data_IF_511299998009
#
_entry.id   IF_511299998009
#
_cell.length_a   1.000
_cell.length_b   1.000
_cell.length_c   1.000
_cell.angle_alpha   90.00
_cell.angle_beta   90.00
_cell.angle_gamma   90.00
#
_symmetry.space_group_name_H-M   'P 1'
#
loop_
_entity.id
_entity.type
_entity.pdbx_description
1 polymer ?
#
# COMPACT_ATOMS: atom_id res chain seq x y z
N UNK A 1 -31.04 -18.80 -29.73
CA UNK A 1 -31.02 -19.21 -28.47
C UNK A 1 -30.48 -18.44 -27.93
N UNK A 2 -31.61 -18.16 -26.24
CA UNK A 2 -30.91 -17.27 -25.13
C UNK A 2 -30.05 -18.20 -24.30
N UNK A 3 -28.94 -17.57 -23.74
CA UNK A 3 -28.24 -18.49 -23.35
C UNK A 3 -28.43 -18.11 -21.77
N UNK A 4 -28.98 -19.39 -20.89
CA UNK A 4 -29.45 -19.23 -19.95
C UNK A 4 -28.10 -19.06 -19.21
N UNK A 5 -27.62 -17.47 -18.19
CA UNK A 5 -26.69 -17.51 -17.17
C UNK A 5 -27.22 -17.78 -15.93
N UNK A 6 -25.89 -19.45 -15.36
CA UNK A 6 -26.46 -19.94 -14.66
C UNK A 6 -25.58 -18.92 -13.95
N UNK A 7 -25.95 -18.55 -12.23
CA UNK A 7 -25.31 -17.95 -11.43
C UNK A 7 -24.44 -18.45 -10.64
N UNK A 8 -23.71 -19.52 -10.96
CA UNK A 8 -23.16 -20.27 -10.28
C UNK A 8 -21.60 -19.88 -10.31
N UNK A 9 -20.48 -19.84 -8.98
CA UNK A 9 -19.88 -18.91 -9.01
C UNK A 9 -18.57 -20.25 -9.20
N UNK A 10 -17.58 -20.15 -10.34
CA UNK A 10 -16.51 -21.01 -9.78
C UNK A 10 -15.83 -21.16 -9.10
N UNK A 11 -15.27 -22.29 -9.24
CA UNK A 11 -14.57 -22.44 -8.01
C UNK A 11 -13.13 -21.51 -8.24
N UNK A 12 -12.64 -21.52 -7.23
CA UNK A 12 -11.26 -20.20 -7.19
C UNK A 12 -9.90 -21.18 -7.57
N UNK A 13 -8.92 -20.75 -8.99
CA UNK A 13 -8.03 -21.22 -9.29
C UNK A 13 -6.87 -21.46 -8.48
N UNK A 14 -6.31 -22.67 -8.66
CA UNK A 14 -5.26 -23.72 -7.60
C UNK A 14 -4.79 -22.75 -6.79
N UNK A 15 -4.02 -21.50 -7.96
CA UNK A 15 -3.03 -20.59 -7.74
C UNK A 15 -3.53 -19.68 -6.50
N UNK A 16 -4.47 -19.72 -6.55
CA UNK A 16 -5.61 -18.53 -5.38
C UNK A 16 -5.18 -18.74 -3.80
N UNK A 17 -5.66 -20.31 -4.57
CA UNK A 17 -5.48 -21.83 -2.70
C UNK A 17 -4.21 -21.42 -2.41
N UNK A 18 -3.69 -21.83 -3.03
CA UNK A 18 -2.21 -22.25 -2.75
C UNK A 18 -1.36 -21.38 -2.08
N UNK A 19 -1.52 -19.87 -2.24
CA UNK A 19 -1.23 -18.51 -2.05
C UNK A 19 -1.75 -18.95 -0.57
N UNK A 20 -3.22 -18.58 -0.17
CA UNK A 20 -4.21 -18.70 0.52
C UNK A 20 -3.82 -19.78 1.96
N UNK A 21 -3.57 -20.92 1.19
CA UNK A 21 -3.16 -22.35 1.86
C UNK A 21 -1.56 -21.62 2.61
N UNK A 22 -0.40 -21.36 1.50
CA UNK A 22 0.98 -20.82 2.29
C UNK A 22 0.56 -19.79 3.25
N UNK A 23 -0.27 -18.49 2.92
CA UNK A 23 -0.65 -17.34 4.16
C UNK A 23 -0.98 -17.54 5.35
N UNK A 24 -1.89 -18.42 5.52
CA UNK A 24 -2.70 -19.26 6.70
C UNK A 24 -2.12 -19.95 7.56
N UNK A 25 -1.54 -21.11 6.43
CA UNK A 25 -1.18 -22.28 7.74
C UNK A 25 0.28 -22.89 7.95
N UNK A 26 1.39 -21.62 6.91
CA UNK A 26 2.65 -22.16 6.86
C UNK A 26 3.03 -21.04 8.40
N UNK A 27 3.91 -21.71 9.03
CA UNK A 27 4.52 -21.58 10.02
C UNK A 27 6.42 -21.58 9.16
N UNK A 28 6.92 -20.03 10.00
CA UNK A 28 8.19 -19.81 9.31
C UNK A 28 8.90 -20.17 10.94
N UNK A 29 9.89 -20.76 10.28
CA UNK A 29 10.88 -21.65 11.90
C UNK A 29 12.37 -20.90 11.42
N UNK A 30 12.87 -20.05 10.11
CA UNK A 30 13.96 -20.29 9.77
C UNK A 30 14.29 -18.80 10.64
N UNK A 31 15.27 -18.73 11.35
CA UNK A 31 15.78 -17.85 12.17
C UNK A 31 16.73 -16.68 11.36
N UNK A 32 17.00 -17.24 10.29
CA UNK A 32 17.95 -16.27 9.12
C UNK A 32 17.08 -15.76 8.78
N UNK A 33 15.39 -16.01 8.61
CA UNK A 33 14.41 -15.37 7.56
C UNK A 33 14.13 -14.11 8.70
N UNK A 34 13.91 -13.91 9.60
CA UNK A 34 13.74 -13.38 10.76
C UNK A 34 14.62 -12.10 11.02
N UNK A 35 15.83 -12.61 11.30
CA UNK A 35 16.61 -11.83 11.22
C UNK A 35 16.97 -10.59 9.95
N UNK A 36 16.85 -11.16 9.03
CA UNK A 36 17.00 -10.73 7.73
C UNK A 36 15.60 -9.94 7.76
N UNK A 37 14.80 -10.09 7.71
CA UNK A 37 13.01 -9.15 7.62
C UNK A 37 13.11 -8.34 8.85
N UNK A 38 13.63 -8.09 9.62
CA UNK A 38 13.88 -7.21 10.62
C UNK A 38 15.35 -5.96 10.06
N UNK A 39 16.38 -6.56 9.43
CA UNK A 39 17.11 -5.43 8.77
C UNK A 39 16.03 -4.92 7.32
N UNK A 40 15.38 -5.90 6.92
CA UNK A 40 14.83 -4.76 5.55
C UNK A 40 14.06 -3.78 6.54
N UNK A 41 13.21 -4.23 7.22
CA UNK A 41 12.32 -3.17 7.80
C UNK A 41 13.00 -2.31 8.46
N UNK A 42 14.21 -2.04 9.08
CA UNK A 42 14.74 -0.78 8.93
C UNK A 42 15.31 0.15 8.07
N UNK A 43 15.95 -0.68 6.64
CA UNK A 43 16.46 -0.24 5.81
C UNK A 43 15.35 0.23 4.78
N UNK A 44 14.01 -0.26 4.86
CA UNK A 44 13.07 0.35 4.20
C UNK A 44 12.33 2.16 5.44
N UNK A 45 12.07 1.58 6.21
CA UNK A 45 12.11 2.91 7.24
C UNK A 45 13.04 3.55 7.14
N UNK A 46 14.28 3.55 6.88
CA UNK A 46 15.34 4.52 6.49
C UNK A 46 15.34 5.05 5.09
N UNK A 47 14.92 4.36 4.58
CA UNK A 47 14.83 4.99 3.05
C UNK A 47 13.45 5.82 2.83
N UNK A 48 12.57 5.54 3.42
CA UNK A 48 11.30 6.07 3.28
C UNK A 48 11.57 7.66 4.13
N UNK A 49 12.34 7.46 5.02
CA UNK A 49 12.22 9.04 6.29
C UNK A 49 13.23 9.83 5.00
N UNK A 50 13.88 9.04 4.73
CA UNK A 50 15.17 10.14 3.86
C UNK A 50 14.23 10.66 2.71
N UNK A 51 13.58 9.73 2.18
CA UNK A 51 12.92 10.15 1.01
C UNK A 51 11.58 11.65 1.09
N UNK A 52 11.60 11.87 2.43
CA UNK A 52 10.61 12.90 2.83
C UNK A 52 11.86 14.04 3.05
N UNK A 53 13.40 14.29 2.87
CA UNK A 53 13.94 15.24 2.86
C UNK A 53 13.61 16.16 1.46
N UNK A 54 13.40 15.24 0.32
CA UNK A 54 13.12 15.70 -1.23
C UNK A 54 12.16 16.19 -1.24
N UNK A 55 12.12 17.63 -1.80
CA UNK A 55 10.82 18.46 -2.28
C UNK A 55 9.61 17.84 -3.18
N UNK A 56 10.64 16.93 -4.08
CA UNK A 56 9.59 16.09 -5.36
C UNK A 56 9.18 15.33 -4.77
N UNK A 57 9.27 14.20 -3.84
CA UNK A 57 8.75 13.18 -3.04
C UNK A 57 7.38 13.82 -2.42
N UNK A 58 7.83 14.52 -1.14
CA UNK A 58 7.29 15.62 -0.14
C UNK A 58 5.74 15.63 -0.77
N UNK A 59 5.86 16.55 -2.17
CA UNK A 59 4.47 16.80 -3.22
C UNK A 59 3.79 15.92 -3.57
N UNK A 60 4.08 14.59 -3.60
CA UNK A 60 3.37 13.17 -3.94
C UNK A 60 2.72 12.94 -2.31
N UNK A 61 2.87 13.06 -1.12
CA UNK A 61 2.47 12.80 -0.09
C UNK A 61 1.69 14.09 0.23
N UNK A 62 -0.12 13.50 0.22
CA UNK A 62 -1.11 14.43 0.17
C UNK A 62 -2.30 14.13 0.59
N UNK A 63 -3.01 14.43 1.36
CA UNK A 63 -4.45 13.11 1.23
C UNK A 63 -5.04 14.05 0.09
N UNK A 64 -6.14 13.03 -0.96
CA UNK A 64 -6.15 13.13 -1.75
C UNK A 64 -7.38 14.16 -1.83
N UNK A 65 -8.26 13.53 -0.36
CA UNK A 65 -9.63 14.27 0.54
C UNK A 65 -9.31 14.89 1.41
N UNK A 66 -10.33 15.79 2.23
CA UNK A 66 -9.75 16.44 3.33
C UNK A 66 -9.86 15.51 4.22
N UNK A 67 -9.22 15.89 5.70
CA UNK A 67 -9.05 14.80 6.71
C UNK A 67 -10.84 14.71 7.39
N UNK A 68 -10.91 13.11 7.65
CA UNK A 68 -12.14 12.78 8.13
C UNK A 68 -12.04 13.84 9.74
N UNK A 69 -12.98 13.70 9.99
CA UNK A 69 -13.13 15.08 11.47
C UNK A 69 -12.88 13.54 12.58
N UNK A 70 -12.79 12.32 12.50
CA UNK A 70 -12.33 11.32 13.57
C UNK A 70 -11.60 11.03 13.16
N UNK A 71 -10.52 10.94 14.55
CA UNK A 71 -8.97 10.04 14.66
C UNK A 71 -9.13 8.77 14.17
N UNK A 72 -7.91 8.62 12.91
CA UNK A 72 -7.70 7.12 12.48
C UNK A 72 -6.53 7.11 13.32
N UNK A 73 -6.08 6.11 13.80
CA UNK A 73 -5.02 5.36 14.44
C UNK A 73 -3.51 5.24 13.69
N UNK A 74 -3.82 5.65 12.28
CA UNK A 74 -2.36 5.83 11.50
C UNK A 74 -2.14 7.15 10.88
N UNK A 75 -1.91 8.05 12.30
CA UNK A 75 -1.51 9.40 11.47
C UNK A 75 0.64 9.10 11.83
N UNK A 76 0.93 9.58 10.35
CA UNK A 76 2.07 9.50 10.04
C UNK A 76 2.85 10.80 10.92
N UNK A 77 4.02 10.47 11.55
CA UNK A 77 4.06 11.64 12.50
C UNK A 77 4.62 12.83 11.64
N UNK A 78 4.98 12.88 10.44
CA UNK A 78 5.63 14.25 10.14
C UNK A 78 4.83 14.84 8.92
N UNK A 79 3.37 14.15 8.26
CA UNK A 79 2.81 14.62 7.46
C UNK A 79 1.58 16.25 8.34
N UNK A 80 2.61 17.43 9.11
CA UNK A 80 1.81 18.20 9.45
C UNK A 80 0.88 19.15 8.44
N UNK A 81 -0.04 18.68 8.41
CA UNK A 81 -1.28 19.52 7.08
C UNK A 81 -0.77 20.79 6.62
N UNK A 82 0.11 20.67 5.33
CA UNK A 82 0.47 21.79 4.52
C UNK A 82 0.90 21.21 3.44
N UNK A 83 -0.21 20.30 2.49
CA UNK A 83 -0.23 20.37 0.92
C UNK A 83 -1.89 20.53 0.94
N UNK A 84 -1.94 21.66 0.46
CA UNK A 84 -2.95 22.23 -0.96
C UNK A 84 -2.99 21.54 -1.95
N UNK A 85 -3.91 20.96 -2.64
CA UNK A 85 -3.89 20.22 -3.66
C UNK A 85 -3.84 21.33 -4.61
N UNK A 86 -2.56 21.29 -5.04
CA UNK A 86 -2.46 22.25 -6.80
C UNK A 86 -2.73 21.58 -7.64
N UNK A 87 -4.32 21.66 -7.79
CA UNK A 87 -5.32 21.09 -8.93
C UNK A 87 -3.64 20.90 -10.37
N UNK A 88 -3.51 19.80 -10.66
CA UNK A 88 -2.17 19.77 -12.22
C UNK A 88 -3.36 19.72 -12.92
N UNK A 89 -3.16 21.26 -13.72
CA UNK A 89 -4.16 21.09 -14.75
C UNK A 89 -3.37 20.56 -16.05
N UNK A 90 -4.14 19.12 -16.69
CA UNK A 90 -3.94 18.62 -17.66
C UNK A 90 -3.60 19.89 -18.89
N UNK A 91 -2.33 20.84 -18.91
CA UNK A 91 -2.08 21.43 -19.71
C UNK A 91 -0.64 21.54 -19.70
N UNK A 92 0.42 20.88 -20.58
CA UNK A 92 1.27 21.12 -21.69
C UNK A 92 1.87 20.03 -21.85
N UNK A 93 1.28 18.80 -23.34
CA UNK A 93 1.89 18.81 -24.27
C UNK A 93 1.99 19.57 -25.77
N UNK A 94 3.26 20.14 -25.58
CA UNK A 94 3.82 20.27 -26.84
C UNK A 94 5.38 20.21 -26.87
#
# INVERSE_FOLDING_TARGET
MSAQINNIRPEFDREIVDIVDYVMNYEISSKVAYDTAHYCLLDTLGCGLEALEYPACKNCWGQLFPAPSYPTACASPELSSSSTPSRRHLTSAR
#
